data_IF_446400824740
#
_entry.id   IF_446400824740
#
_cell.length_a   1.000
_cell.length_b   1.000
_cell.length_c   1.000
_cell.angle_alpha   90.00
_cell.angle_beta   90.00
_cell.angle_gamma   90.00
#
_symmetry.space_group_name_H-M   'P 1'
#
loop_
_entity.id
_entity.type
_entity.pdbx_description
1 polymer ?
#
# COMPACT_ATOMS: atom_id res chain seq x y z
N UNK A 1 0.20 -4.02 -5.30
CA UNK A 1 -0.14 -5.31 -5.51
C UNK A 1 -1.35 -5.45 -6.10
N UNK A 2 -2.84 -4.58 -5.62
CA UNK A 2 -3.71 -4.63 -6.08
C UNK A 2 -3.77 -4.46 -7.56
N UNK A 3 -3.45 -3.74 -8.19
CA UNK A 3 -3.00 -3.57 -9.77
C UNK A 3 -2.85 -4.79 -10.33
N UNK A 4 -2.01 -5.31 -10.06
CA UNK A 4 -1.37 -6.80 -10.49
C UNK A 4 -2.41 -7.85 -10.84
N UNK A 5 -3.31 -7.71 -9.66
CA UNK A 5 -4.00 -8.95 -8.85
C UNK A 5 -5.92 -8.34 -10.08
N UNK A 6 -5.97 -7.47 -9.83
CA UNK A 6 -7.12 -6.86 -9.79
C UNK A 6 -7.76 -6.15 -11.44
N UNK A 7 -6.80 -5.34 -11.77
CA UNK A 7 -6.62 -4.67 -13.18
C UNK A 7 -6.96 -5.84 -14.19
N UNK A 8 -7.43 -5.01 -15.03
CA UNK A 8 -7.59 -5.99 -16.80
C UNK A 8 -6.58 -5.26 -17.67
N UNK A 9 -6.45 -3.94 -17.57
CA UNK A 9 -5.03 -3.44 -18.48
C UNK A 9 -4.33 -4.75 -18.55
N UNK A 10 -3.50 -4.26 -19.54
CA UNK A 10 -2.18 -4.88 -19.88
C UNK A 10 -0.83 -3.87 -19.58
N UNK A 11 -1.39 -2.45 -19.73
CA UNK A 11 -0.76 -1.47 -19.42
C UNK A 11 -0.47 -1.11 -18.20
N UNK A 12 -1.25 -1.05 -17.56
CA UNK A 12 -1.66 -1.12 -16.09
C UNK A 12 -0.89 -2.17 -15.02
N UNK A 13 -1.22 -3.55 -15.57
CA UNK A 13 -0.02 -4.47 -15.41
C UNK A 13 1.70 -4.46 -15.41
N UNK A 14 1.94 -3.65 -16.08
CA UNK A 14 3.05 -3.70 -16.94
C UNK A 14 3.92 -2.90 -16.20
N UNK A 15 3.32 -1.51 -15.99
CA UNK A 15 3.79 -0.64 -14.79
C UNK A 15 4.14 -1.13 -13.72
N UNK A 16 2.57 -1.63 -13.21
CA UNK A 16 2.75 -2.39 -12.00
C UNK A 16 3.63 -2.90 -11.39
N UNK A 17 4.02 -4.07 -12.21
CA UNK A 17 5.24 -5.14 -12.39
C UNK A 17 6.46 -4.86 -12.42
N UNK A 18 7.18 -3.56 -12.87
CA UNK A 18 7.99 -2.74 -13.22
C UNK A 18 8.47 -2.17 -11.69
N UNK A 19 7.28 -1.64 -10.80
CA UNK A 19 7.75 -1.03 -9.91
C UNK A 19 7.55 -1.74 -8.49
N UNK A 20 7.29 -3.00 -8.66
CA UNK A 20 7.48 -4.30 -8.04
C UNK A 20 8.97 -3.83 -6.74
N UNK A 21 10.13 -3.91 -7.22
CA UNK A 21 11.48 -3.78 -7.43
C UNK A 21 11.71 -2.59 -6.40
N UNK A 22 11.30 -1.13 -6.98
CA UNK A 22 11.46 -0.10 -5.97
C UNK A 22 10.63 0.19 -4.91
N UNK A 23 8.67 -0.79 -4.80
CA UNK A 23 8.65 -0.64 -4.16
C UNK A 23 8.21 -1.43 -3.30
N UNK A 24 9.22 -2.68 -3.02
CA UNK A 24 9.90 -3.31 -2.27
C UNK A 24 10.54 -2.13 -0.79
N UNK A 25 11.19 -1.34 -1.42
CA UNK A 25 11.99 -0.51 -0.72
C UNK A 25 11.33 0.61 -0.35
N UNK A 26 10.02 0.93 -0.38
CA UNK A 26 8.68 1.99 -0.20
C UNK A 26 9.27 2.74 -1.15
N UNK A 27 9.37 2.92 -2.58
CA UNK A 27 9.61 3.78 -3.28
C UNK A 27 8.62 3.65 -4.29
N UNK A 28 7.29 4.50 -4.08
CA UNK A 28 6.51 4.68 -4.85
C UNK A 28 5.68 5.46 -6.11
N UNK A 29 7.19 6.46 -6.57
CA UNK A 29 6.71 7.17 -7.75
C UNK A 29 6.52 6.28 -9.08
N UNK A 30 7.13 5.15 -9.51
CA UNK A 30 7.15 4.42 -10.61
C UNK A 30 5.35 4.38 -10.51
N UNK A 31 4.84 3.93 -9.82
CA UNK A 31 3.50 3.69 -9.97
C UNK A 31 2.36 5.17 -9.87
N UNK A 32 3.13 5.93 -8.95
CA UNK A 32 2.22 7.17 -8.78
C UNK A 32 1.94 8.19 -10.08
N UNK A 33 3.46 7.97 -10.76
CA UNK A 33 3.73 8.95 -12.07
C UNK A 33 3.08 7.89 -13.40
N UNK A 34 3.25 6.39 -13.28
CA UNK A 34 3.36 5.98 -14.04
C UNK A 34 1.79 5.47 -14.34
N UNK A 35 1.33 5.50 -13.49
CA UNK A 35 -0.40 5.36 -13.33
C UNK A 35 -1.65 6.56 -12.89
N UNK A 36 -0.84 7.80 -13.51
CA UNK A 36 -1.00 8.91 -13.06
C UNK A 36 -1.81 8.94 -11.98
N UNK A 37 -1.77 8.44 -10.88
CA UNK A 37 -2.62 8.43 -9.59
C UNK A 37 -3.16 9.06 -9.00
N UNK A 38 -1.98 10.87 -9.12
CA UNK A 38 -2.43 12.08 -8.97
C UNK A 38 -2.97 12.92 -9.66
N UNK A 39 -3.58 12.64 -11.00
CA UNK A 39 -4.49 12.90 -12.05
C UNK A 39 -5.57 12.11 -12.08
N UNK A 40 -5.84 10.91 -11.48
CA UNK A 40 -6.93 9.65 -11.41
C UNK A 40 -7.52 10.07 -10.15
N UNK A 41 -8.92 10.74 -9.81
CA UNK A 41 -9.23 11.15 -8.66
C UNK A 41 -9.71 9.40 -8.29
N UNK A 42 -10.02 8.48 -8.79
CA UNK A 42 -10.92 7.23 -8.63
C UNK A 42 -9.67 6.82 -8.12
N UNK A 43 -8.39 6.70 -8.44
CA UNK A 43 -7.50 6.01 -7.81
C UNK A 43 -6.57 6.86 -6.82
N UNK A 44 -6.72 8.31 -6.26
CA UNK A 44 -6.14 9.26 -5.66
C UNK A 44 -7.08 9.27 -4.21
N UNK A 45 -8.32 8.84 -4.07
CA UNK A 45 -9.08 8.22 -2.88
C UNK A 45 -8.12 7.12 -2.55
N UNK A 46 -8.00 6.06 -3.19
CA UNK A 46 -7.70 4.89 -2.16
C UNK A 46 -6.14 5.30 -1.36
N UNK A 47 -5.19 5.79 -2.59
CA UNK A 47 -4.29 6.42 -2.00
C UNK A 47 -4.09 7.15 -0.94
N UNK A 48 -5.06 8.06 -0.81
CA UNK A 48 -5.20 8.89 0.31
C UNK A 48 -5.52 8.04 1.90
N UNK A 49 -6.41 6.65 1.53
CA UNK A 49 -6.92 6.42 2.68
C UNK A 49 -5.81 5.17 3.03
N UNK A 50 -4.87 4.84 1.98
CA UNK A 50 -3.44 4.21 2.95
C UNK A 50 -2.76 4.38 3.45
N UNK A 51 -2.28 5.84 3.88
CA UNK A 51 -2.00 6.54 4.93
C UNK A 51 -2.83 6.14 6.16
N UNK A 52 -4.05 7.00 6.20
CA UNK A 52 -4.43 7.61 7.37
C UNK A 52 -5.21 6.50 8.00
N UNK A 53 -5.89 5.12 7.19
CA UNK A 53 -6.66 4.05 7.89
C UNK A 53 -5.09 3.53 8.94
N UNK A 54 -4.34 2.78 7.93
CA UNK A 54 -3.13 2.17 8.78
C UNK A 54 -2.36 2.65 9.91
N UNK A 55 -2.32 4.61 10.02
CA UNK A 55 -2.14 5.66 10.91
C UNK A 55 -2.53 5.31 12.01
N UNK A 56 -4.45 5.27 11.98
CA UNK A 56 -5.34 5.33 12.99
C UNK A 56 -4.87 4.12 13.75
N UNK A 57 -5.33 2.54 13.00
CA UNK A 57 -5.32 1.36 12.91
C UNK A 57 -4.36 0.94 14.01
N UNK A 58 -3.11 1.46 13.75
CA UNK A 58 -1.76 1.23 14.24
C UNK A 58 -2.06 1.69 15.90
N UNK A 59 -1.97 3.09 16.02
CA UNK A 59 -1.96 4.03 17.02
C UNK A 59 -3.24 3.15 18.13
N UNK A 60 -4.16 2.83 17.16
CA UNK A 60 -5.43 2.17 18.39
C UNK A 60 -4.70 0.31 18.86
N UNK A 61 -3.88 0.19 18.14
CA UNK A 61 -3.56 -1.17 18.38
C UNK A 61 -2.31 -1.15 19.63
N UNK A 62 -1.59 -0.08 19.67
CA UNK A 62 -0.21 0.33 19.72
C UNK A 62 -1.46 0.78 21.64
N UNK A 63 -1.98 1.42 21.62
CA UNK A 63 -2.76 2.37 22.58
C UNK A 63 -3.57 0.60 23.74
N UNK A 64 -4.20 -0.29 23.12
CA UNK A 64 -4.37 -1.36 23.44
C UNK A 64 -3.74 -2.12 24.21
N UNK A 65 -2.32 -2.07 23.44
CA UNK A 65 -1.34 -2.70 23.66
C UNK A 65 -0.90 -4.14 23.24
N UNK A 66 -1.63 -4.12 22.17
CA UNK A 66 -1.40 -5.43 20.78
C UNK A 66 0.05 -5.45 20.22
N UNK A 67 0.29 -4.18 19.62
CA UNK A 67 1.63 -4.09 18.85
C UNK A 67 2.39 -3.16 20.37
N UNK A 68 3.91 -3.58 20.48
CA UNK A 68 4.47 -2.66 21.15
C UNK A 68 4.93 -0.95 20.63
N UNK A 69 5.03 -0.34 21.26
CA UNK A 69 5.54 1.12 21.24
C UNK A 69 6.98 0.60 20.18
N UNK A 70 6.92 1.85 19.18
CA UNK A 70 8.20 2.10 18.31
C UNK A 70 9.08 2.34 19.71
N UNK A 71 10.13 1.24 19.55
CA UNK A 71 11.88 1.83 20.39
C UNK A 71 12.91 2.03 19.65
N UNK A 72 12.69 2.04 18.29
CA UNK A 72 13.90 1.69 17.21
C UNK A 72 13.62 2.92 16.10
N UNK A 73 14.80 3.42 15.94
CA UNK A 73 14.74 4.35 14.20
C UNK A 73 15.03 3.07 13.35
N UNK A 74 14.43 3.41 12.15
CA UNK A 74 14.58 2.31 10.85
C UNK A 74 14.61 3.07 10.04
N UNK A 75 15.73 2.84 8.82
CA UNK A 75 15.51 3.59 8.04
C UNK A 75 14.23 3.31 6.90
N UNK A 76 13.08 4.27 6.51
CA UNK A 76 12.38 3.76 5.77
C UNK A 76 12.32 2.86 4.16
N UNK A 77 13.63 2.88 3.88
CA UNK A 77 13.87 2.29 3.03
C UNK A 77 13.86 0.18 2.89
N UNK A 78 13.60 -0.02 4.37
CA UNK A 78 13.67 -0.74 4.46
C UNK A 78 12.09 -1.48 4.45
N UNK A 79 12.42 -3.07 4.27
CA UNK A 79 10.96 -3.76 3.46
C UNK A 79 10.26 -3.80 4.52
N UNK A 80 8.75 -3.57 4.35
CA UNK A 80 7.25 -3.28 5.12
C UNK A 80 7.61 -4.42 6.23
N UNK A 81 7.55 -5.59 5.99
CA UNK A 81 7.75 -6.56 7.05
C UNK A 81 8.59 -6.46 7.95
N UNK A 82 10.07 -6.63 7.41
CA UNK A 82 10.77 -6.29 8.05
C UNK A 82 11.02 -5.05 8.75
N UNK A 83 10.53 -4.25 8.29
CA UNK A 83 10.38 -2.55 9.20
C UNK A 83 9.68 -2.56 10.36
N UNK A 84 9.10 -3.29 10.63
CA UNK A 84 7.87 -3.40 11.76
C UNK A 84 8.45 -4.32 12.71
N UNK A 85 9.23 -5.37 12.16
CA UNK A 85 9.86 -6.20 12.92
C UNK A 85 11.08 -5.04 13.58
N UNK A 86 11.65 -4.35 13.16
CA UNK A 86 12.44 -3.36 13.59
C UNK A 86 12.25 -2.45 14.72
N UNK A 87 11.54 -1.63 13.84
CA UNK A 87 10.61 -0.53 14.44
C UNK A 87 10.47 -0.88 15.94
N UNK A 88 9.41 -1.79 16.03
CA UNK A 88 8.91 -2.71 17.29
C UNK A 88 9.64 -3.38 18.10
N UNK A 89 10.82 -3.91 17.94
CA UNK A 89 11.49 -4.78 18.28
C UNK A 89 10.75 -6.61 18.65
N UNK A 90 9.59 -6.66 17.81
CA UNK A 90 8.90 -7.45 18.20
C UNK A 90 8.20 -8.04 16.77
N UNK A 91 8.00 -9.41 16.88
CA UNK A 91 7.63 -10.26 15.82
C UNK A 91 5.59 -9.52 15.71
N UNK A 92 5.14 -9.12 16.43
CA UNK A 92 3.44 -8.29 16.85
C UNK A 92 3.68 -7.00 15.29
N UNK A 93 4.94 -6.34 15.27
CA UNK A 93 4.96 -5.06 15.00
C UNK A 93 5.18 -5.77 12.90
N UNK A 94 5.62 -6.67 12.71
CA UNK A 94 5.85 -7.70 11.47
C UNK A 94 4.41 -8.02 11.09
N UNK A 95 3.77 -8.62 11.97
CA UNK A 95 2.46 -9.52 11.95
C UNK A 95 1.24 -8.27 11.47
N UNK A 96 1.75 -7.05 12.07
CA UNK A 96 0.71 -5.78 11.62
C UNK A 96 0.71 -5.73 10.64
N UNK A 97 2.12 -5.20 10.20
CA UNK A 97 2.60 -4.71 8.98
C UNK A 97 2.51 -6.13 7.48
N UNK A 98 2.42 -7.30 7.80
CA UNK A 98 1.51 -7.90 6.86
C UNK A 98 0.10 -7.64 6.93
N UNK A 99 -0.57 -7.53 8.01
CA UNK A 99 -1.92 -7.14 7.84
C UNK A 99 -2.64 -5.99 7.30
N UNK A 100 -1.70 -4.59 7.30
CA UNK A 100 -2.11 -3.23 6.60
C UNK A 100 -1.35 -3.87 4.94
N UNK A 101 -0.34 -4.02 4.86
CA UNK A 101 -0.68 -4.76 3.25
C UNK A 101 -1.81 -5.51 2.69
N UNK A 102 -2.55 -6.33 3.20
CA UNK A 102 -3.82 -6.74 3.04
C UNK A 102 -4.88 -5.57 2.90
N UNK A 103 -4.86 -5.10 3.85
CA UNK A 103 -5.66 -4.38 4.34
C UNK A 103 -6.02 -3.18 3.15
N UNK A 104 -4.72 -2.50 2.85
CA UNK A 104 -4.65 -1.65 1.79
C UNK A 104 -4.92 -2.53 0.10
N UNK A 105 -4.55 -3.17 0.16
CA UNK A 105 -4.89 -4.56 -1.03
C UNK A 105 -6.38 -4.50 -1.45
N UNK A 106 -6.90 -4.87 -0.23
CA UNK A 106 -8.51 -4.85 -0.40
C UNK A 106 -9.43 -2.89 -0.31
N UNK A 107 -8.82 -2.51 -0.13
CA UNK A 107 -9.36 -0.86 0.28
C UNK A 107 -8.69 -0.76 -1.39
N UNK A 108 -7.65 -0.74 -2.46
CA UNK A 108 -7.62 -0.30 -3.46
C UNK A 108 -8.56 -1.34 -4.68
N UNK A 109 -8.86 -2.52 -4.10
CA UNK A 109 -9.45 -3.54 -5.10
C UNK A 109 -11.08 -3.02 -5.92
N UNK A 110 -11.67 -2.53 -4.91
CA UNK A 110 -13.18 -1.33 -5.79
C UNK A 110 -12.37 -0.45 -6.56
N UNK A 111 -11.61 0.07 -6.26
CA UNK A 111 -11.48 1.65 -6.72
C UNK A 111 -10.21 0.81 -8.18
N UNK A 112 -9.71 0.22 -8.51
CA UNK A 112 -9.07 -0.52 -9.47
C UNK A 112 -9.90 -0.84 -10.47
N UNK A 113 -11.43 -2.04 -9.60
CA UNK A 113 -12.12 -2.39 -10.92
C UNK A 113 -12.76 -0.99 -11.55
N UNK A 114 -13.33 -0.36 -10.86
CA UNK A 114 -14.09 1.10 -10.93
C UNK A 114 -13.52 1.84 -12.33
N UNK A 115 -12.07 1.86 -11.82
CA UNK A 115 -11.40 2.73 -12.75
C UNK A 115 -10.74 1.90 -14.16
N UNK A 116 -10.28 0.57 -14.22
CA UNK A 116 -10.80 0.02 -15.39
C UNK A 116 -11.84 -0.52 -16.43
N UNK A 117 -13.11 -0.49 -15.30
CA UNK A 117 -14.46 -0.33 -16.42
C UNK A 117 -14.85 1.23 -16.95
N UNK A 118 -14.09 1.90 -16.16
CA UNK A 118 -14.20 3.54 -17.34
C UNK A 118 -13.46 4.00 -18.29
N UNK A 119 -12.10 3.19 -18.03
CA UNK A 119 -11.18 3.22 -19.24
C UNK A 119 -11.96 2.35 -20.20
N UNK A 120 -12.94 1.16 -19.81
CA UNK A 120 -13.09 0.20 -21.25
C UNK A 120 -14.19 1.15 -21.59
N UNK A 121 -14.92 2.05 -21.34
CA UNK A 121 -16.05 2.64 -21.88
C UNK A 121 -15.87 3.91 -22.77
N UNK A 122 -14.76 4.53 -22.55
CA UNK A 122 -13.96 5.49 -23.22
C UNK A 122 -13.50 5.13 -24.58
N UNK A 123 -12.54 3.67 -24.51
CA UNK A 123 -12.05 3.44 -25.44
C UNK A 123 -12.96 2.55 -26.49
#
# INVERSE_FOLDING_TARGET
IAIIIFSKRADNKKIAKLAIAPGIFNVSEPVTYGLPIVLNPILFIPYLLSWVIPFFLGQLLTEIGLIPIITNNVPWTVPPILSGLLYSGSIMGALYQAFVIVIVVILYMPFVRVANNLANKLD
#
